data_IF_879937786945
#
_entry.id   IF_879937786945
#
_cell.length_a   1.000
_cell.length_b   1.000
_cell.length_c   1.000
_cell.angle_alpha   90.00
_cell.angle_beta   90.00
_cell.angle_gamma   90.00
#
_symmetry.space_group_name_H-M   'P 1'
#
loop_
_entity.id
_entity.type
_entity.pdbx_description
1 polymer ?
#
# COMPACT_ATOMS: atom_id res chain seq x y z
N UNK A 1 -11.70 -3.31 27.71
CA UNK A 1 -12.68 -3.35 29.19
C UNK A 1 -12.67 -1.59 29.64
N UNK A 2 -13.38 -1.31 28.96
CA UNK A 2 -13.82 0.17 29.42
C UNK A 2 -15.29 0.42 29.72
N UNK A 3 -15.86 -0.32 29.24
CA UNK A 3 -17.04 -0.12 29.49
C UNK A 3 -17.82 -1.67 29.62
N UNK A 4 -17.18 -2.23 29.72
CA UNK A 4 -17.56 -4.11 30.06
C UNK A 4 -17.90 -4.84 28.84
N UNK A 5 -18.01 -5.86 28.76
CA UNK A 5 -18.42 -6.68 27.75
C UNK A 5 -20.18 -6.17 27.09
N UNK A 6 -19.82 -6.05 25.83
CA UNK A 6 -21.57 -6.02 24.90
C UNK A 6 -21.90 -4.31 24.52
N UNK A 7 -21.45 -3.78 25.34
CA UNK A 7 -21.13 -1.89 24.63
C UNK A 7 -20.68 -1.92 23.27
N UNK A 8 -21.91 -1.18 22.40
CA UNK A 8 -21.42 -1.09 20.92
C UNK A 8 -20.12 0.09 20.83
N UNK A 9 -19.59 0.09 20.15
CA UNK A 9 -18.61 1.26 19.96
C UNK A 9 -19.25 2.64 20.06
N UNK A 10 -20.30 2.73 19.49
CA UNK A 10 -21.19 3.53 19.03
C UNK A 10 -21.90 4.40 20.78
N UNK A 11 -22.21 3.13 20.86
CA UNK A 11 -22.90 3.98 22.49
C UNK A 11 -21.95 4.06 23.38
N UNK A 12 -20.64 4.00 23.11
CA UNK A 12 -19.33 4.38 24.02
C UNK A 12 -19.19 6.14 23.35
N UNK A 13 -19.44 6.25 22.48
CA UNK A 13 -18.85 7.67 22.15
C UNK A 13 -20.25 8.49 22.55
N UNK A 14 -21.16 8.21 22.74
CA UNK A 14 -22.09 8.93 23.49
C UNK A 14 -22.06 9.60 25.13
N UNK A 15 -21.16 8.51 25.57
CA UNK A 15 -20.68 9.37 27.04
C UNK A 15 -19.54 9.86 27.20
N UNK A 16 -19.03 10.79 25.86
CA UNK A 16 -17.99 11.43 25.99
C UNK A 16 -18.36 13.09 26.26
N UNK A 17 -18.14 13.65 26.70
CA UNK A 17 -18.45 15.06 26.87
C UNK A 17 -18.97 16.13 25.77
N UNK A 18 -18.92 15.40 24.88
CA UNK A 18 -18.57 16.17 23.31
C UNK A 18 -19.06 15.23 22.37
N UNK A 19 -19.94 13.92 22.11
CA UNK A 19 -19.90 12.91 21.36
C UNK A 19 -19.45 13.27 20.17
N UNK A 20 -18.83 12.55 18.96
CA UNK A 20 -18.86 12.53 17.73
C UNK A 20 -20.16 12.60 17.19
N UNK A 21 -20.12 13.17 15.67
CA UNK A 21 -21.40 12.70 14.91
C UNK A 21 -21.36 11.39 14.76
N UNK A 22 -22.79 10.49 14.78
CA UNK A 22 -23.01 9.08 14.65
C UNK A 22 -22.11 8.47 13.31
N UNK A 23 -22.78 9.34 11.82
CA UNK A 23 -22.05 8.90 10.74
C UNK A 23 -20.53 8.54 10.53
N UNK A 24 -19.98 9.73 11.38
CA UNK A 24 -18.15 9.35 11.31
C UNK A 24 -18.05 8.22 12.26
N UNK A 25 -18.89 7.66 13.17
CA UNK A 25 -18.35 6.69 14.01
C UNK A 25 -18.78 5.58 13.75
N UNK A 26 -19.37 5.74 12.66
CA UNK A 26 -20.02 4.72 11.84
C UNK A 26 -19.38 4.54 10.51
N UNK A 27 -18.76 5.44 9.84
CA UNK A 27 -17.86 5.34 8.86
C UNK A 27 -16.18 4.71 9.20
N UNK A 28 -16.00 5.13 11.07
CA UNK A 28 -14.48 4.79 11.29
C UNK A 28 -14.87 3.36 12.06
N UNK A 29 -15.84 2.57 12.06
CA UNK A 29 -16.20 1.30 12.41
C UNK A 29 -15.96 0.25 10.92
N UNK A 30 -17.20 1.11 9.91
CA UNK A 30 -17.04 0.14 8.63
C UNK A 30 -15.49 0.20 8.14
N UNK A 31 -14.86 1.10 8.05
CA UNK A 31 -13.27 1.35 7.70
C UNK A 31 -12.23 0.30 8.11
N UNK A 32 -12.55 0.35 9.76
CA UNK A 32 -11.74 -0.79 10.65
C UNK A 32 -12.42 -2.76 9.97
N UNK A 33 -13.63 -2.41 9.84
CA UNK A 33 -14.05 -3.75 9.36
C UNK A 33 -13.48 -3.76 7.68
N UNK A 34 -13.35 -3.01 7.11
CA UNK A 34 -13.45 -3.30 5.81
C UNK A 34 -11.28 -3.32 5.40
N UNK A 35 -10.71 -2.83 6.42
CA UNK A 35 -9.36 -3.30 6.61
C UNK A 35 -9.26 -4.87 7.28
N UNK A 36 -10.04 -5.56 7.89
CA UNK A 36 -10.11 -6.48 8.64
C UNK A 36 -9.56 -6.26 9.75
N UNK A 37 -9.67 -5.12 10.63
CA UNK A 37 -9.08 -5.41 12.41
C UNK A 37 -10.33 -5.68 12.86
N UNK A 38 -11.38 -5.14 12.17
CA UNK A 38 -12.84 -5.74 13.36
C UNK A 38 -13.76 -6.55 12.51
N UNK A 39 -14.49 -7.44 13.13
CA UNK A 39 -15.40 -8.41 13.03
C UNK A 39 -16.87 -7.77 12.78
N UNK A 40 -17.99 -8.60 12.12
CA UNK A 40 -19.29 -7.56 11.75
C UNK A 40 -19.60 -7.77 13.25
N UNK A 41 -19.48 -8.26 14.52
CA UNK A 41 -19.89 -8.16 16.13
C UNK A 41 -19.01 -6.77 16.46
N UNK A 42 -18.06 -6.28 16.01
CA UNK A 42 -17.37 -5.19 16.42
C UNK A 42 -16.10 -5.74 17.31
N UNK A 43 -15.70 -6.98 17.72
CA UNK A 43 -14.79 -7.49 18.09
C UNK A 43 -13.35 -6.99 17.32
N UNK A 44 -12.39 -7.55 17.85
CA UNK A 44 -11.12 -6.90 17.28
C UNK A 44 -10.56 -8.41 16.63
N UNK A 45 -10.05 -8.68 15.34
CA UNK A 45 -9.98 -9.83 14.95
C UNK A 45 -8.04 -10.03 15.14
N UNK A 46 -7.36 -11.25 14.53
CA UNK A 46 -5.91 -11.23 15.65
C UNK A 46 -5.42 -10.05 14.71
N UNK A 47 -5.49 -9.39 13.46
CA UNK A 47 -5.30 -8.47 13.00
C UNK A 47 -5.07 -7.27 13.73
N UNK A 48 -6.38 -6.84 13.75
CA UNK A 48 -6.74 -5.47 15.08
C UNK A 48 -6.13 -5.73 16.15
N UNK A 49 -6.07 -6.63 16.63
CA UNK A 49 -4.63 -6.61 18.17
C UNK A 49 -3.32 -6.54 17.79
N UNK A 50 -2.87 -6.81 16.48
CA UNK A 50 -1.99 -6.40 16.49
C UNK A 50 -1.41 -5.32 15.91
N UNK A 51 -2.37 -4.36 14.95
CA UNK A 51 -2.81 -2.71 14.68
C UNK A 51 -2.35 -1.87 16.31
N UNK A 52 -2.97 -2.40 17.37
CA UNK A 52 -2.89 -1.54 18.25
C UNK A 52 -1.70 -1.37 18.76
N UNK A 53 -0.60 -2.20 18.68
CA UNK A 53 0.49 -1.90 18.91
C UNK A 53 1.70 -0.82 18.27
N UNK A 54 0.63 -0.16 16.80
CA UNK A 54 1.06 0.75 16.24
C UNK A 54 0.60 1.96 16.26
N UNK A 55 1.37 3.35 16.56
CA UNK A 55 1.01 4.82 16.40
C UNK A 55 1.38 5.52 15.60
N UNK A 56 0.16 5.24 14.18
CA UNK A 56 0.11 5.50 12.87
C UNK A 56 -1.34 4.41 12.38
N UNK A 57 -1.87 5.28 10.67
CA UNK A 57 -2.68 4.98 10.38
C UNK A 57 -2.75 3.35 10.15
N UNK A 58 -3.65 2.39 10.61
CA UNK A 58 -4.13 1.40 10.79
C UNK A 58 -3.90 0.51 9.44
N UNK A 59 -4.09 1.60 7.98
CA UNK A 59 -3.91 1.05 7.03
C UNK A 59 -2.10 0.33 6.48
N UNK A 60 -1.18 1.39 7.35
CA UNK A 60 0.03 1.17 7.15
C UNK A 60 0.41 0.55 8.10
N UNK A 61 -0.20 -0.05 9.48
CA UNK A 61 0.07 -0.89 10.02
C UNK A 61 0.11 -1.75 9.44
N UNK A 62 -0.93 -1.89 9.11
CA UNK A 62 -1.38 -3.28 7.99
C UNK A 62 -0.34 -3.97 6.64
N UNK A 63 -0.29 -2.79 6.50
CA UNK A 63 1.10 -2.88 5.64
C UNK A 63 2.52 -3.17 6.33
N UNK A 64 2.91 -2.72 7.34
CA UNK A 64 4.05 -3.23 7.71
C UNK A 64 3.76 -4.88 8.13
N UNK A 65 3.16 -5.47 8.46
CA UNK A 65 2.49 -6.71 8.79
C UNK A 65 2.73 -8.04 7.80
N UNK A 66 2.42 -7.56 6.65
CA UNK A 66 1.97 -7.74 5.07
C UNK A 66 3.93 -7.79 4.17
N UNK A 67 4.48 -6.44 4.81
CA UNK A 67 5.64 -6.30 4.37
C UNK A 67 6.72 -7.43 5.12
N UNK A 68 6.29 -7.66 6.09
CA UNK A 68 7.45 -8.98 6.74
C UNK A 68 7.32 -10.22 6.61
N UNK A 69 5.80 -10.48 6.02
CA UNK A 69 5.62 -11.86 5.47
C UNK A 69 6.19 -11.87 3.78
N UNK A 70 5.77 -11.11 3.14
CA UNK A 70 6.41 -10.69 1.93
C UNK A 70 7.89 -10.35 1.70
N UNK A 71 8.82 -10.32 2.86
CA UNK A 71 10.01 -10.09 2.63
C UNK A 71 10.55 -8.76 1.97
N UNK A 72 9.33 -7.47 2.13
CA UNK A 72 10.11 -6.31 1.40
C UNK A 72 10.10 -5.50 2.48
N UNK A 73 10.38 -5.57 3.74
CA UNK A 73 9.77 -4.67 5.14
C UNK A 73 10.44 -2.94 4.64
N UNK A 74 11.56 -2.92 4.07
CA UNK A 74 12.43 -1.69 4.08
C UNK A 74 11.81 -0.67 3.12
N UNK A 75 11.72 -0.43 2.43
CA UNK A 75 10.76 -0.25 1.78
C UNK A 75 9.30 0.47 1.94
N UNK A 76 8.77 -0.16 2.53
CA UNK A 76 7.09 -0.12 3.24
C UNK A 76 7.30 0.92 4.44
N UNK A 77 8.54 0.38 5.44
CA UNK A 77 8.50 1.10 6.54
C UNK A 77 8.98 2.68 6.62
N UNK A 78 10.10 2.51 5.25
CA UNK A 78 9.68 3.91 5.37
C UNK A 78 8.49 4.73 4.65
N UNK A 79 8.22 3.97 3.82
CA UNK A 79 6.84 4.39 3.35
C UNK A 79 5.80 4.56 4.47
N UNK A 80 5.37 3.59 5.06
CA UNK A 80 4.53 4.15 6.09
C UNK A 80 4.75 5.22 7.24
N UNK A 81 6.52 5.43 7.50
CA UNK A 81 6.78 6.30 8.17
C UNK A 81 6.50 7.83 7.41
N UNK A 82 6.97 7.68 6.45
CA UNK A 82 6.85 9.16 5.90
C UNK A 82 4.63 9.30 5.83
N UNK A 83 3.98 8.27 5.57
CA UNK A 83 2.59 8.52 5.49
C UNK A 83 1.89 8.52 6.68
N UNK A 84 2.74 8.52 7.82
CA UNK A 84 1.93 9.33 9.05
C UNK A 84 2.84 10.58 9.84
N UNK A 85 3.09 11.04 8.80
CA UNK A 85 3.86 12.59 9.25
C UNK A 85 3.23 13.53 8.37
N UNK A 86 4.09 14.55 8.14
CA UNK A 86 3.70 15.14 6.46
C UNK A 86 4.69 14.99 5.67
N UNK A 87 3.87 15.50 4.17
CA UNK A 87 4.74 15.63 2.92
C UNK A 87 6.00 16.62 3.02
N UNK A 88 7.40 15.94 3.00
CA UNK A 88 8.32 16.30 2.68
C UNK A 88 8.98 17.10 1.53
N UNK A 89 7.89 16.65 0.37
CA UNK A 89 8.19 17.63 -1.01
C UNK A 89 7.17 19.27 -0.52
N UNK A 90 8.07 20.36 -0.73
CA UNK A 90 7.47 21.43 -0.96
C UNK A 90 7.22 22.04 -1.71
N UNK A 91 5.76 22.58 -1.61
CA UNK A 91 4.53 22.68 -2.48
C UNK A 91 5.16 24.52 -2.72
N UNK A 92 5.22 24.60 -3.98
CA UNK A 92 5.56 25.88 -4.96
C UNK A 92 4.12 26.64 -5.19
N UNK A 93 4.53 28.19 -4.72
CA UNK A 93 3.19 29.22 -4.95
C UNK A 93 3.79 29.37 -6.14
N UNK A 94 4.77 29.68 -7.18
CA UNK A 94 5.51 30.19 -7.80
C UNK A 94 5.47 29.38 -9.42
N UNK A 95 4.69 29.45 -10.38
CA UNK A 95 4.17 27.88 -11.30
C UNK A 95 5.45 27.56 -11.78
N UNK A 96 6.91 28.67 -12.05
CA UNK A 96 7.77 28.48 -12.07
C UNK A 96 8.51 27.21 -11.86
N UNK A 97 9.00 27.67 -9.91
CA UNK A 97 9.09 26.59 -9.49
C UNK A 97 8.46 24.96 -9.11
N UNK A 98 7.21 25.08 -8.88
CA UNK A 98 6.24 24.03 -9.43
C UNK A 98 6.54 23.38 -10.39
N UNK A 99 6.96 23.78 -11.40
CA UNK A 99 7.30 23.07 -12.95
C UNK A 99 8.55 22.66 -12.88
N UNK A 100 9.66 23.18 -11.65
CA UNK A 100 10.90 22.37 -11.45
C UNK A 100 11.11 21.32 -10.71
N UNK A 101 10.10 21.93 -9.07
CA UNK A 101 9.68 20.45 -8.56
C UNK A 101 8.86 19.20 -8.82
N UNK A 102 8.14 19.70 -10.05
CA UNK A 102 7.62 18.03 -10.53
C UNK A 102 8.45 17.65 -10.98
N UNK A 103 9.33 18.49 -11.87
CA UNK A 103 10.55 17.37 -12.73
C UNK A 103 11.02 16.75 -11.80
N UNK A 104 11.69 17.50 -10.68
CA UNK A 104 12.62 16.94 -9.51
C UNK A 104 11.92 15.49 -9.59
N UNK A 105 10.90 15.24 -8.26
CA UNK A 105 10.09 14.58 -8.36
C UNK A 105 9.93 13.48 -9.46
N UNK A 106 9.30 13.57 -10.67
CA UNK A 106 9.78 12.92 -11.94
C UNK A 106 10.88 12.18 -11.91
N UNK A 107 12.30 13.01 -11.90
CA UNK A 107 13.35 12.44 -12.16
C UNK A 107 13.71 11.27 -10.88
N UNK A 108 12.92 11.60 -9.43
CA UNK A 108 13.19 10.45 -8.72
C UNK A 108 12.34 9.49 -8.62
N UNK A 109 11.43 9.33 -9.33
CA UNK A 109 10.45 8.73 -9.68
C UNK A 109 10.79 7.45 -11.05
N UNK A 110 11.64 8.14 -11.34
CA UNK A 110 11.73 7.19 -12.91
C UNK A 110 10.75 6.80 -13.53
N UNK A 111 10.43 5.82 -14.28
CA UNK A 111 9.66 5.42 -14.93
C UNK A 111 8.61 4.47 -14.43
N UNK A 112 8.53 4.45 -12.90
CA UNK A 112 7.70 3.62 -12.14
C UNK A 112 6.41 3.79 -11.95
N UNK A 113 5.94 4.97 -12.23
CA UNK A 113 4.74 5.64 -12.32
C UNK A 113 4.20 5.85 -10.73
N UNK A 114 4.84 5.90 -9.64
CA UNK A 114 4.78 5.81 -8.37
C UNK A 114 4.98 6.71 -7.49
N UNK A 115 3.95 8.02 -7.12
CA UNK A 115 4.36 8.49 -6.04
C UNK A 115 4.82 8.20 -4.85
N UNK A 116 5.07 7.25 -4.04
CA UNK A 116 5.81 5.83 -3.08
C UNK A 116 6.72 6.02 -3.22
N UNK A 117 7.43 5.30 -4.75
CA UNK A 117 8.85 5.31 -5.59
C UNK A 117 9.66 6.61 -5.25
N UNK A 118 9.01 8.01 -5.39
CA UNK A 118 9.56 9.34 -5.15
C UNK A 118 9.73 9.39 -3.97
N UNK A 119 9.00 9.36 -3.14
CA UNK A 119 9.11 9.22 -1.65
C UNK A 119 10.25 8.73 -0.90
N UNK A 120 10.77 6.88 -1.39
CA UNK A 120 11.69 6.27 -1.39
C UNK A 120 12.97 6.51 -1.43
N UNK A 121 12.93 7.01 -2.87
CA UNK A 121 14.26 7.39 -3.60
C UNK A 121 15.00 8.87 -2.98
N UNK A 122 13.58 9.76 -2.44
CA UNK A 122 13.97 11.31 -1.51
C UNK A 122 14.53 10.65 -0.54
N UNK A 123 13.88 10.27 0.53
CA UNK A 123 14.40 9.08 1.82
C UNK A 123 15.37 8.67 1.35
N UNK A 124 16.11 7.60 0.59
CA UNK A 124 17.08 7.13 0.56
C UNK A 124 18.67 7.59 -0.29
N UNK A 125 18.16 8.75 -0.82
CA UNK A 125 19.45 9.58 -1.28
C UNK A 125 19.49 10.65 -0.48
N UNK A 126 18.34 11.28 0.45
CA UNK A 126 18.61 12.06 1.88
C UNK A 126 19.77 10.80 2.88
N UNK A 127 19.18 9.79 2.95
CA UNK A 127 20.03 9.14 4.38
C UNK A 127 21.59 9.31 3.05
N UNK A 128 21.80 8.86 2.68
CA UNK A 128 23.25 8.18 1.86
C UNK A 128 23.85 9.63 1.66
N UNK A 129 23.72 10.45 1.37
CA UNK A 129 24.19 12.12 1.07
C UNK A 129 24.44 12.55 3.07
N UNK A 130 23.29 12.44 3.87
CA UNK A 130 23.57 12.73 5.21
C UNK A 130 24.69 11.80 5.87
N UNK A 131 24.97 10.34 5.77
CA UNK A 131 25.86 9.95 6.23
C UNK A 131 27.24 10.24 5.34
N UNK A 132 27.33 10.84 4.28
CA UNK A 132 28.81 11.49 4.03
C UNK A 132 28.91 12.85 4.47
N UNK A 133 28.28 13.58 4.12
CA UNK A 133 28.05 14.72 5.57
C UNK A 133 27.02 15.87 5.36
N UNK A 134 27.01 16.08 6.26
CA UNK A 134 25.10 16.80 6.80
C UNK A 134 24.91 17.93 5.14
N UNK A 135 25.71 18.83 5.32
CA UNK A 135 25.79 20.03 3.87
C UNK A 135 25.05 18.97 2.70
N UNK A 136 25.85 18.10 1.88
CA UNK A 136 25.39 17.26 0.96
C UNK A 136 24.08 17.10 1.04
N UNK A 137 23.51 16.54 2.46
CA UNK A 137 21.99 16.44 2.80
C UNK A 137 20.79 17.29 2.11
N UNK A 138 21.34 18.77 2.91
CA UNK A 138 20.89 20.15 2.90
C UNK A 138 20.72 20.21 1.66
N UNK A 139 21.99 20.22 0.73
CA UNK A 139 22.29 20.79 -0.56
C UNK A 139 20.89 19.53 -1.57
N UNK A 140 21.48 18.59 -1.57
CA UNK A 140 19.81 17.41 -1.97
C UNK A 140 18.79 17.85 -1.99
N UNK A 141 18.52 18.22 -0.79
CA UNK A 141 16.70 18.50 -0.15
C UNK A 141 16.69 20.35 -0.97
N UNK A 142 17.59 21.16 -0.99
CA UNK A 142 17.51 22.58 -1.44
C UNK A 142 17.13 22.24 -3.24
N UNK A 143 17.95 21.61 -3.97
CA UNK A 143 17.81 21.02 -5.01
C UNK A 143 16.38 20.60 -5.63
N UNK A 144 15.86 19.27 -4.16
CA UNK A 144 15.17 18.69 -5.29
C UNK A 144 13.63 19.56 -4.19
N UNK A 145 13.64 20.33 -3.80
CA UNK A 145 12.19 21.00 -3.29
C UNK A 145 12.04 20.47 -1.80
N UNK A 146 12.60 19.55 -1.01
CA UNK A 146 12.54 18.70 -0.32
C UNK A 146 13.03 19.21 1.09
N UNK A 147 12.06 19.27 2.31
CA UNK A 147 12.17 19.18 3.31
C UNK A 147 13.10 18.08 4.83
N UNK A 148 14.36 19.22 4.77
CA UNK A 148 15.70 18.11 5.39
C UNK A 148 14.70 17.53 6.66
N UNK A 149 14.42 18.67 7.64
CA UNK A 149 14.06 18.43 8.66
C UNK A 149 12.14 17.47 8.72
N UNK A 150 12.26 17.35 7.86
CA UNK A 150 10.41 16.27 7.84
C UNK A 150 11.65 15.09 7.88
N UNK A 151 12.45 14.78 6.71
CA UNK A 151 12.77 13.42 6.61
C UNK A 151 13.62 13.06 7.93
N UNK A 152 14.02 14.05 8.68
CA UNK A 152 14.53 13.94 9.70
C UNK A 152 13.45 13.17 10.71
N UNK A 153 12.25 13.37 10.89
CA UNK A 153 11.11 12.97 11.74
C UNK A 153 10.96 11.87 10.89
N UNK A 154 11.14 11.53 9.69
CA UNK A 154 10.29 10.52 8.96
C UNK A 154 11.52 8.84 9.67
N UNK A 155 13.02 9.41 9.52
CA UNK A 155 13.67 8.71 10.29
C UNK A 155 13.14 8.26 11.74
N UNK A 156 13.15 8.84 12.30
CA UNK A 156 12.71 8.80 13.96
C UNK A 156 11.55 8.06 13.86
N UNK A 157 10.45 8.43 13.11
CA UNK A 157 9.13 7.20 13.04
C UNK A 157 9.97 6.20 12.36
N UNK A 158 10.23 5.65 11.58
CA UNK A 158 11.01 4.80 10.80
C UNK A 158 11.51 3.49 11.98
N UNK A 159 12.63 4.50 12.90
CA UNK A 159 13.21 3.63 13.54
C UNK A 159 12.45 2.77 14.70
N UNK A 160 11.03 3.63 15.33
CA UNK A 160 9.85 3.36 16.14
C UNK A 160 9.02 2.28 15.82
N UNK A 161 9.20 2.20 14.69
CA UNK A 161 7.75 1.40 13.87
C UNK A 161 8.85 0.16 13.92
N UNK A 162 10.21 0.24 13.18
CA UNK A 162 11.07 -1.21 13.77
C UNK A 162 11.03 -1.79 15.04
N UNK A 163 11.32 -0.83 15.87
CA UNK A 163 11.19 -1.50 17.21
C UNK A 163 9.75 -1.90 17.85
N UNK A 164 8.27 -1.49 17.67
CA UNK A 164 7.15 -2.21 17.48
C UNK A 164 7.49 -3.52 16.54
N UNK A 165 7.53 -3.89 15.74
CA UNK A 165 7.60 -4.94 14.89
C UNK A 165 8.58 -5.45 15.85
N UNK A 166 9.55 -5.91 16.11
CA UNK A 166 10.51 -6.43 17.26
C UNK A 166 9.50 -7.17 18.25
N UNK A 167 8.87 -5.76 19.07
CA UNK A 167 8.31 -6.20 20.43
C UNK A 167 7.13 -7.07 20.10
N UNK A 168 6.50 -7.04 19.27
CA UNK A 168 5.40 -7.61 18.63
C UNK A 168 5.71 -8.88 18.51
N UNK A 169 7.16 -9.32 18.17
CA UNK A 169 7.73 -10.86 18.10
C UNK A 169 7.79 -11.00 16.20
N UNK A 170 7.28 -9.88 15.51
CA UNK A 170 7.41 -9.90 14.18
C UNK A 170 8.70 -10.12 13.24
N UNK A 171 9.68 -9.86 14.37
CA UNK A 171 11.23 -9.81 13.52
C UNK A 171 12.14 -9.87 14.72
N UNK A 172 13.10 -10.76 14.74
CA UNK A 172 13.60 -11.25 15.45
C UNK A 172 15.29 -9.98 15.44
N UNK A 173 16.20 -10.04 16.74
CA UNK A 173 17.54 -9.29 16.67
C UNK A 173 18.76 -10.27 16.28
N UNK A 174 18.44 -11.40 15.86
CA UNK A 174 19.22 -12.77 15.54
C UNK A 174 19.04 -14.05 15.33
N UNK A 175 19.75 -14.17 14.26
CA UNK A 175 19.05 -15.64 13.27
C UNK A 175 18.16 -15.30 12.51
N UNK A 176 17.86 -16.67 12.10
CA UNK A 176 16.11 -16.27 11.34
C UNK A 176 15.43 -15.43 11.30
N UNK A 177 14.90 -14.82 10.23
CA UNK A 177 13.98 -13.76 10.72
C UNK A 177 14.78 -12.36 11.13
N UNK A 178 15.99 -12.23 11.06
CA UNK A 178 15.92 -10.84 11.47
C UNK A 178 16.03 -10.00 10.39
N UNK A 179 16.54 -8.95 10.72
CA UNK A 179 15.96 -7.68 9.50
C UNK A 179 16.68 -7.97 8.20
N UNK A 180 18.00 -8.25 8.16
CA UNK A 180 17.71 -9.44 6.46
C UNK A 180 16.95 -9.95 5.73
N UNK A 181 16.11 -10.81 6.63
CA UNK A 181 15.50 -11.83 6.09
C UNK A 181 14.43 -11.47 5.77
N UNK A 182 13.82 -10.20 6.33
CA UNK A 182 12.11 -10.10 6.20
C UNK A 182 12.65 -8.77 4.90
N UNK A 183 13.22 -8.60 4.16
CA UNK A 183 14.02 -7.81 3.35
C UNK A 183 14.58 -8.61 2.18
N UNK A 184 14.35 -9.91 2.11
CA UNK A 184 15.29 -11.00 0.98
C UNK A 184 14.44 -10.01 -0.77
N UNK A 185 13.41 -9.41 -0.56
CA UNK A 185 12.52 -9.05 -1.75
C UNK A 185 12.45 -7.61 -1.44
N UNK A 186 13.23 -6.66 -0.66
CA UNK A 186 12.87 -4.99 -0.39
C UNK A 186 13.61 -4.44 -2.07
N UNK A 187 14.39 -5.19 -3.25
CA UNK A 187 14.49 -4.64 -3.70
C UNK A 187 13.79 -4.70 -5.10
N UNK A 188 12.50 -5.58 -5.12
CA UNK A 188 11.35 -6.05 -6.22
C UNK A 188 10.34 -4.94 -5.90
N UNK A 189 10.46 -4.19 -6.69
CA UNK A 189 8.79 -3.29 -6.83
C UNK A 189 8.10 -4.00 -7.16
N UNK A 190 7.61 -4.93 -7.68
CA UNK A 190 6.29 -5.33 -7.77
C UNK A 190 5.72 -6.15 -6.40
N UNK A 191 6.63 -6.77 -5.67
CA UNK A 191 6.35 -7.19 -4.08
C UNK A 191 6.04 -6.05 -3.48
N UNK A 192 6.61 -4.44 -3.64
CA UNK A 192 6.57 -3.33 -3.03
C UNK A 192 4.83 -2.91 -2.83
N UNK A 193 4.83 -2.81 -4.63
CA UNK A 193 3.27 -2.18 -5.15
C UNK A 193 2.60 -3.46 -4.43
N UNK A 194 2.87 -4.72 -4.35
CA UNK A 194 1.75 -5.54 -3.76
C UNK A 194 1.20 -5.12 -2.72
N UNK A 195 1.97 -4.61 -1.81
CA UNK A 195 2.11 -4.16 -0.36
C UNK A 195 1.79 -2.89 -0.18
N UNK A 196 2.11 -1.95 -1.19
CA UNK A 196 0.76 -0.93 -1.18
C UNK A 196 -0.30 -1.03 -1.71
N UNK A 197 -0.59 -2.04 -2.30
CA UNK A 197 -2.77 -2.31 -2.77
C UNK A 197 -2.76 -3.03 -1.71
N UNK A 198 -2.08 -3.49 -0.87
CA UNK A 198 -2.85 -3.90 0.80
C UNK A 198 -2.97 -2.78 1.66
N UNK A 199 -2.21 -2.24 1.90
CA UNK A 199 -2.31 -0.99 2.26
C UNK A 199 -3.25 0.25 2.00
N UNK A 200 -3.61 0.16 0.82
CA UNK A 200 -4.21 1.31 0.31
C UNK A 200 -5.60 0.82 -0.60
N UNK A 201 -5.85 -0.70 -0.43
CA UNK A 201 -7.24 -0.72 -0.66
C UNK A 201 -8.03 -0.88 0.44
N UNK A 202 -9.86 0.38 0.22
CA UNK A 202 -10.23 -0.01 -1.21
C UNK A 202 -9.66 1.25 -2.11
N UNK A 203 -8.80 2.10 -1.78
CA UNK A 203 -9.08 2.94 -2.92
C UNK A 203 -7.76 2.83 -3.38
N UNK A 204 -8.96 1.94 -4.55
CA UNK A 204 -8.32 1.78 -6.04
C UNK A 204 -9.13 2.09 -6.84
N UNK A 205 -8.38 2.86 -8.02
CA UNK A 205 -9.67 3.87 -9.14
C UNK A 205 -8.87 3.15 -10.55
N UNK A 206 -9.72 3.09 -11.48
CA UNK A 206 -9.52 2.54 -12.62
C UNK A 206 -9.13 4.04 -13.83
N UNK A 207 -8.08 3.83 -15.00
CA UNK A 207 -8.04 4.78 -16.22
C UNK A 207 -8.80 5.07 -16.72
N UNK A 208 -9.85 5.96 -17.69
CA UNK A 208 -10.73 6.18 -18.88
C UNK A 208 -9.78 7.09 -19.82
N UNK A 209 -9.15 6.33 -20.61
CA UNK A 209 -8.29 6.42 -21.49
C UNK A 209 -8.78 7.76 -22.51
N UNK A 210 -10.23 7.46 -22.86
CA UNK A 210 -10.94 8.56 -23.58
C UNK A 210 -11.13 9.87 -23.05
N UNK A 211 -11.80 9.97 -21.82
CA UNK A 211 -12.69 10.60 -20.84
C UNK A 211 -11.03 11.23 -20.40
N UNK A 212 -10.31 10.96 -20.51
CA UNK A 212 -8.94 11.10 -19.51
C UNK A 212 -9.32 11.74 -17.86
N UNK A 213 -9.41 10.55 -17.59
CA UNK A 213 -9.86 10.94 -16.03
C UNK A 213 -9.73 9.24 -15.57
N UNK A 214 -9.67 9.56 -13.69
CA UNK A 214 -9.77 7.98 -13.21
C UNK A 214 -11.21 8.22 -12.16
N UNK A 215 -11.76 6.88 -12.10
CA UNK A 215 -12.80 6.46 -11.99
C UNK A 215 -13.11 5.03 -10.80
N UNK A 216 -13.60 5.17 -9.50
CA UNK A 216 -13.48 4.32 -8.70
C UNK A 216 -14.94 3.95 -8.60
N UNK A 217 -15.61 2.92 -7.76
CA UNK A 217 -16.79 2.38 -7.11
C UNK A 217 -17.75 4.00 -7.19
N UNK A 218 -17.42 4.55 -6.42
CA UNK A 218 -17.97 5.87 -5.76
C UNK A 218 -18.51 6.89 -6.48
N UNK A 219 -17.33 7.30 -7.28
CA UNK A 219 -16.77 8.53 -7.92
C UNK A 219 -16.78 8.07 -9.33
N UNK A 220 -17.50 8.52 -10.58
CA UNK A 220 -17.60 8.49 -12.31
C UNK A 220 -16.78 9.18 -12.90
N UNK A 221 -15.88 10.44 -11.71
CA UNK A 221 -14.61 10.96 -12.73
C UNK A 221 -14.15 11.64 -11.02
N UNK A 222 -12.82 11.55 -11.63
CA UNK A 222 -11.83 12.21 -10.72
C UNK A 222 -10.45 12.21 -11.39
N UNK A 223 -9.36 13.48 -10.74
CA UNK A 223 -8.05 13.35 -11.34
C UNK A 223 -7.22 13.12 -10.55
N UNK A 224 -5.80 13.08 -11.40
CA UNK A 224 -4.59 12.98 -10.18
C UNK A 224 -4.58 14.87 -9.97
N UNK A 225 -4.31 14.81 -8.58
CA UNK A 225 -3.77 15.93 -8.39
C UNK A 225 -2.64 16.57 -8.32
N UNK A 226 -2.27 17.67 -8.49
CA UNK A 226 -0.98 18.56 -8.67
C UNK A 226 0.01 18.47 -8.24
N UNK A 227 0.53 17.20 -7.11
CA UNK A 227 1.26 16.84 -6.32
C UNK A 227 1.54 16.02 -6.50
N UNK A 228 1.01 14.58 -7.30
CA UNK A 228 1.23 13.56 -7.91
C UNK A 228 2.01 13.78 -9.33
N UNK A 229 3.22 12.81 -9.56
CA UNK A 229 4.06 13.02 -10.41
C UNK A 229 2.64 12.25 -11.69
N UNK A 230 1.75 11.79 -11.35
CA UNK A 230 1.18 11.17 -12.47
C UNK A 230 -0.17 12.32 -13.26
N UNK A 231 -0.05 13.45 -12.30
CA UNK A 231 -0.87 14.08 -12.54
C UNK A 231 -0.01 15.33 -14.01
N UNK A 232 0.25 14.80 -15.22
CA UNK A 232 1.45 15.09 -15.73
C UNK A 232 0.65 16.05 -16.81
N UNK A 233 1.29 17.35 -17.16
CA UNK A 233 0.83 18.05 -18.19
C UNK A 233 0.24 17.87 -19.58
N UNK A 234 1.17 16.88 -19.82
CA UNK A 234 1.33 16.24 -21.08
C UNK A 234 -0.39 15.44 -21.50
N UNK A 235 -0.73 15.79 -22.38
CA UNK A 235 -1.86 15.35 -22.70
C UNK A 235 -2.04 13.60 -23.32
N UNK A 236 -0.90 13.03 -23.41
CA UNK A 236 -0.88 12.13 -23.69
C UNK A 236 -0.51 10.81 -23.07
N UNK A 237 -0.01 11.52 -21.93
CA UNK A 237 0.51 10.81 -20.57
C UNK A 237 -0.45 9.68 -19.92
N UNK A 238 -1.50 9.91 -19.95
CA UNK A 238 -2.71 8.69 -19.48
C UNK A 238 -2.80 7.54 -20.20
N UNK A 239 -2.58 7.87 -21.28
CA UNK A 239 -3.12 7.07 -22.93
C UNK A 239 -1.72 5.89 -23.10
N UNK A 240 -0.31 6.79 -22.40
CA UNK A 240 0.57 5.89 -22.42
C UNK A 240 1.04 5.16 -20.75
N UNK A 241 -0.27 4.99 -20.21
CA UNK A 241 0.01 4.42 -18.51
C UNK A 241 0.09 3.21 -19.14
N UNK A 242 0.91 2.28 -18.45
CA UNK A 242 1.38 1.10 -18.73
C UNK A 242 0.27 -0.62 -18.51
N UNK A 243 -0.62 0.31 -17.27
CA UNK A 243 -1.41 -0.21 -16.35
C UNK A 243 -2.43 0.64 -16.50
N UNK A 244 -3.64 0.04 -16.56
CA UNK A 244 -5.33 0.94 -15.86
C UNK A 244 -5.55 1.16 -14.69
N UNK A 245 -5.26 0.19 -13.95
CA UNK A 245 -5.08 0.34 -12.03
C UNK A 245 -4.19 1.10 -11.45
N UNK A 246 -4.82 1.66 -10.80
CA UNK A 246 -4.05 2.56 -9.57
C UNK A 246 -4.63 2.96 -8.37
N UNK A 247 -3.68 2.52 -7.22
CA UNK A 247 -3.80 2.92 -6.29
C UNK A 247 -3.65 4.32 -5.88
N UNK A 248 -3.84 4.42 -4.40
CA UNK A 248 -4.05 6.25 -3.93
C UNK A 248 -4.09 6.46 -2.29
N UNK A 249 -3.65 7.40 -2.01
CA UNK A 249 -3.64 7.67 -0.37
C UNK A 249 -4.72 8.05 -0.06
N UNK A 250 -4.84 9.11 -0.68
CA UNK A 250 -6.53 10.00 -0.30
C UNK A 250 -7.19 10.79 -1.56
N UNK A 251 -8.17 11.28 -1.24
CA UNK A 251 -8.99 11.74 -2.09
C UNK A 251 -9.36 13.08 -1.57
N UNK A 252 -9.35 14.28 -2.29
CA UNK A 252 -9.42 15.72 -1.69
C UNK A 252 -10.40 15.95 -2.63
N UNK A 253 -11.63 16.42 -1.80
CA UNK A 253 -12.51 17.58 -2.79
C UNK A 253 -11.91 18.64 -2.77
N UNK A 254 -12.07 19.40 -3.85
CA UNK A 254 -11.91 20.87 -3.89
C UNK A 254 -12.94 21.27 -5.08
N UNK A 255 -13.47 22.49 -4.83
CA UNK A 255 -14.74 22.62 -5.89
C UNK A 255 -16.16 21.34 -5.90
N UNK A 256 -16.71 21.66 -7.18
CA UNK A 256 -17.03 20.09 -7.58
C UNK A 256 -16.19 18.72 -8.23
N UNK A 257 -14.47 19.04 -8.24
CA UNK A 257 -13.45 18.18 -8.93
C UNK A 257 -12.93 17.25 -7.35
N UNK A 258 -12.91 16.01 -7.77
CA UNK A 258 -12.19 14.87 -6.71
C UNK A 258 -10.84 14.46 -7.04
N UNK A 259 -9.79 15.45 -6.53
CA UNK A 259 -8.59 14.88 -7.03
C UNK A 259 -8.15 13.64 -5.53
N UNK A 260 -7.39 12.65 -6.07
CA UNK A 260 -6.24 11.62 -5.88
C UNK A 260 -5.13 12.11 -5.78
N UNK A 261 -4.52 12.03 -4.35
CA UNK A 261 -2.61 11.82 -3.89
C UNK A 261 -2.31 10.69 -3.29
N UNK A 262 -0.89 10.57 -3.83
CA UNK A 262 -0.01 9.76 -3.64
C UNK A 262 -0.40 8.02 -4.06
N UNK A 263 -0.16 7.92 -5.35
CA UNK A 263 -1.13 7.37 -6.63
C UNK A 263 0.35 6.18 -6.63
N UNK A 264 -0.04 5.25 -7.53
CA UNK A 264 0.77 3.82 -7.78
C UNK A 264 0.15 3.45 -8.78
N UNK A 265 0.95 3.47 -10.25
CA UNK A 265 0.12 2.42 -11.11
C UNK A 265 0.69 0.96 -10.66
N UNK A 266 -0.31 -0.03 -10.75
CA UNK A 266 -0.28 -1.20 -10.11
C UNK A 266 -0.83 -2.12 -11.57
N UNK A 267 -0.27 -3.58 -11.64
CA UNK A 267 -0.47 -4.65 -12.97
C UNK A 267 -1.89 -5.32 -11.97
N UNK A 268 -2.65 -5.84 -13.35
CA UNK A 268 -3.81 -6.19 -12.79
C UNK A 268 -3.76 -8.01 -12.02
N UNK A 269 -2.96 -8.77 -12.14
CA UNK A 269 -2.24 -9.48 -10.94
C UNK A 269 -2.01 -9.22 -10.06
N UNK A 270 -1.86 -7.99 -9.41
CA UNK A 270 -1.50 -7.38 -8.07
C UNK A 270 -2.59 -7.04 -7.58
N UNK A 271 -4.13 -6.53 -8.70
CA UNK A 271 -4.87 -6.05 -7.50
C UNK A 271 -5.60 -7.50 -7.79
N UNK A 272 -5.59 -8.79 -8.44
CA UNK A 272 -6.42 -10.22 -8.22
C UNK A 272 -5.93 -11.01 -7.26
N UNK A 273 -4.49 -10.23 -6.63
CA UNK A 273 -4.16 -11.22 -5.44
C UNK A 273 -4.10 -11.07 -4.53
N UNK A 274 -3.87 -9.33 -4.40
CA UNK A 274 -3.80 -8.26 -2.87
C UNK A 274 -5.03 -8.03 -2.49
N UNK A 275 -6.09 -7.06 -3.78
CA UNK A 275 -7.00 -6.18 -3.12
C UNK A 275 -8.04 -6.80 -2.24
N UNK A 276 -9.01 -6.54 -1.90
CA UNK A 276 -9.93 -7.45 -1.26
C UNK A 276 -9.85 -7.53 0.09
N UNK A 277 -10.54 -7.76 1.06
CA UNK A 277 -10.80 -8.21 2.64
C UNK A 277 -9.78 -9.42 2.12
N UNK A 278 -9.51 -9.98 3.96
CA UNK A 278 -8.84 -11.10 4.08
C UNK A 278 -10.19 -12.17 4.42
N UNK A 279 -11.32 -12.02 4.32
CA UNK A 279 -12.62 -12.76 4.45
C UNK A 279 -12.50 -14.06 3.26
N UNK A 280 -13.10 -15.26 4.03
CA UNK A 280 -13.20 -16.99 2.97
C UNK A 280 -14.24 -16.20 1.96
N UNK A 281 -14.36 -15.54 1.84
CA UNK A 281 -16.16 -15.20 0.86
C UNK A 281 -15.49 -14.97 -0.90
N UNK A 282 -14.06 -15.39 -0.74
CA UNK A 282 -14.10 -15.16 -2.35
C UNK A 282 -14.76 -16.34 -3.20
N UNK A 283 -15.99 -15.95 -3.59
CA UNK A 283 -16.61 -17.15 -4.39
C UNK A 283 -16.08 -17.20 -5.96
N UNK A 284 -15.78 -18.11 -6.02
CA UNK A 284 -15.02 -18.66 -7.87
C UNK A 284 -16.45 -18.72 -8.35
N UNK A 285 -17.10 -17.64 -9.34
CA UNK A 285 -18.33 -18.56 -10.06
C UNK A 285 -17.82 -18.48 -11.36
N UNK A 286 -17.89 -20.03 -11.65
CA UNK A 286 -18.04 -20.21 -12.89
C UNK A 286 -18.74 -19.84 -14.05
N UNK A 287 -19.54 -18.52 -14.22
CA UNK A 287 -19.96 -18.14 -15.01
C UNK A 287 -20.31 -18.17 -16.68
N UNK A 288 -20.61 -19.47 -16.96
CA UNK A 288 -21.14 -19.41 -18.28
C UNK A 288 -22.46 -18.68 -18.67
N UNK A 289 -22.71 -17.38 -18.60
CA UNK A 289 -23.38 -16.44 -19.21
C UNK A 289 -23.32 -15.70 -20.25
N UNK A 290 -24.23 -15.56 -20.91
CA UNK A 290 -24.96 -15.21 -22.00
C UNK A 290 -25.58 -13.57 -21.34
N UNK A 291 -24.62 -12.34 -22.42
CA UNK A 291 -24.91 -11.27 -21.72
C UNK A 291 -26.05 -10.46 -22.04
N UNK A 292 -26.60 -10.63 -20.78
CA UNK A 292 -27.91 -9.54 -20.32
C UNK A 292 -27.01 -8.28 -19.68
N UNK A 293 -27.67 -7.31 -20.80
CA UNK A 293 -27.70 -6.09 -20.33
C UNK A 293 -27.99 -5.77 -18.77
N UNK A 294 -26.84 -5.81 -17.90
CA UNK A 294 -26.96 -5.18 -16.53
C UNK A 294 -26.57 -4.15 -16.38
N UNK A 295 -26.79 -2.98 -16.21
CA UNK A 295 -26.50 -1.06 -15.97
C UNK A 295 -25.45 -1.16 -15.14
N UNK A 296 -24.82 -2.25 -14.42
CA UNK A 296 -23.43 -2.11 -13.17
C UNK A 296 -21.66 -1.97 -14.15
N UNK A 297 -21.47 -1.15 -13.41
CA UNK A 297 -20.30 -0.63 -13.81
C UNK A 297 -19.48 -1.37 -13.86
N UNK A 298 -18.72 -2.07 -15.07
CA UNK A 298 -17.25 -3.19 -14.90
C UNK A 298 -15.84 -2.02 -14.85
N UNK A 299 -15.53 -3.01 -14.10
CA UNK A 299 -13.97 -1.75 -13.94
C UNK A 299 -13.16 -2.75 -14.55
N UNK A 300 -13.38 -3.56 -15.50
CA UNK A 300 -12.60 -3.73 -16.41
C UNK A 300 -12.92 -4.04 -17.67
N UNK A 301 -13.10 -2.51 -18.42
CA UNK A 301 -13.21 -2.64 -19.97
C UNK A 301 -12.47 -3.64 -20.76
N UNK A 302 -11.64 -4.97 -20.36
CA UNK A 302 -10.75 -5.71 -21.17
C UNK A 302 -11.08 -6.11 -22.13
N UNK A 303 -12.92 -6.22 -22.79
CA UNK A 303 -12.99 -6.77 -23.46
C UNK A 303 -14.18 -6.27 -23.82
N UNK A 304 -14.32 -5.72 -25.53
CA UNK A 304 -15.33 -5.08 -25.96
C UNK A 304 -15.47 -6.41 -27.25
N UNK A 305 -14.76 -7.66 -27.17
CA UNK A 305 -15.37 -8.46 -27.90
C UNK A 305 -16.56 -8.81 -27.61
N UNK A 306 -17.11 -8.69 -28.31
CA UNK A 306 -18.74 -10.16 -28.35
C UNK A 306 -18.28 -11.43 -28.51
N UNK A 307 -18.47 -11.80 -27.34
CA UNK A 307 -18.34 -13.50 -27.36
C UNK A 307 -18.62 -14.06 -28.64
N UNK A 308 -18.12 -15.12 -28.87
CA UNK A 308 -18.97 -15.81 -29.78
C UNK A 308 -19.93 -17.25 -28.69
N UNK A 309 -20.55 -17.31 -29.17
CA UNK A 309 -21.60 -18.42 -28.05
C UNK A 309 -20.81 -19.70 -27.58
N UNK A 310 -19.34 -19.79 -28.17
CA UNK A 310 -18.80 -21.09 -27.92
C UNK A 310 -17.43 -20.67 -26.98
N UNK A 311 -17.37 -19.88 -27.01
CA UNK A 311 -15.83 -19.66 -26.00
C UNK A 311 -16.45 -18.97 -24.49
N UNK A 312 -15.28 -20.53 -23.46
CA UNK A 312 -15.98 -20.40 -21.89
C UNK A 312 -14.76 -19.35 -21.22
N UNK A 313 -15.18 -18.11 -20.90
CA UNK A 313 -14.82 -17.15 -20.11
C UNK A 313 -14.65 -17.57 -18.27
N UNK A 314 -13.64 -17.77 -17.96
CA UNK A 314 -13.85 -17.52 -16.28
C UNK A 314 -13.72 -15.99 -16.07
N UNK A 315 -14.52 -15.47 -15.05
CA UNK A 315 -15.14 -14.54 -14.42
C UNK A 315 -14.39 -15.02 -12.74
N UNK A 316 -13.33 -13.45 -12.52
CA UNK A 316 -12.92 -13.47 -11.04
C UNK A 316 -13.40 -12.34 -10.58
N UNK A 317 -13.81 -12.16 -9.47
CA UNK A 317 -14.76 -11.07 -8.95
C UNK A 317 -13.33 -10.54 -7.11
N UNK A 318 -12.94 -9.84 -7.43
CA UNK A 318 -12.29 -9.31 -5.93
C UNK A 318 -13.67 -8.42 -5.44
N UNK A 319 -14.39 -8.98 -3.93
CA UNK A 319 -15.55 -8.07 -3.47
C UNK A 319 -16.61 -8.13 -4.27
N UNK A 320 -17.18 -6.85 -4.39
CA UNK A 320 -18.81 -7.30 -5.39
C UNK A 320 -18.49 -6.91 -6.58
N UNK A 321 -17.01 -5.39 -6.21
CA UNK A 321 -17.31 -4.34 -7.94
C UNK A 321 -16.08 -4.85 -8.97
N UNK A 322 -14.99 -4.85 -8.50
CA UNK A 322 -13.74 -5.46 -8.80
C UNK A 322 -14.28 -7.17 -9.59
N UNK A 323 -14.34 -6.62 -10.96
CA UNK A 323 -14.90 -8.10 -11.78
C UNK A 323 -13.82 -7.79 -13.14
N UNK A 324 -13.01 -9.11 -13.10
CA UNK A 324 -12.01 -9.16 -14.25
C UNK A 324 -12.08 -10.54 -14.79
N UNK A 325 -11.79 -10.71 -16.23
CA UNK A 325 -12.04 -11.48 -17.08
C UNK A 325 -11.07 -12.07 -17.78
N UNK A 326 -10.80 -13.35 -18.52
CA UNK A 326 -9.93 -14.30 -18.51
C UNK A 326 -10.47 -15.20 -19.43
N UNK A 327 -9.88 -15.56 -20.88
CA UNK A 327 -10.31 -16.57 -21.25
C UNK A 327 -8.79 -17.57 -21.25
N UNK A 328 -7.83 -17.43 -20.62
CA UNK A 328 -6.98 -18.30 -20.30
C UNK A 328 -7.08 -19.23 -18.86
N UNK A 329 -7.64 -20.70 -18.89
CA UNK A 329 -7.88 -20.89 -17.85
C UNK A 329 -6.89 -21.02 -16.25
N UNK A 330 -5.92 -21.03 -16.80
CA UNK A 330 -4.26 -20.63 -15.97
C UNK A 330 -5.08 -19.40 -14.73
N UNK A 331 -5.71 -18.58 -14.67
CA UNK A 331 -6.23 -17.82 -14.23
C UNK A 331 -6.81 -17.95 -12.91
N UNK A 332 -7.20 -19.93 -12.69
CA UNK A 332 -7.58 -20.34 -11.69
C UNK A 332 -6.04 -20.48 -11.13
N UNK A 333 -5.14 -20.64 -11.28
CA UNK A 333 -3.99 -20.90 -10.43
C UNK A 333 -3.51 -19.88 -9.84
N UNK A 334 -3.65 -18.53 -10.15
CA UNK A 334 -3.91 -17.30 -9.69
C UNK A 334 -4.78 -17.08 -8.24
N UNK A 335 -6.12 -17.66 -8.26
CA UNK A 335 -7.24 -17.92 -7.22
C UNK A 335 -6.35 -18.49 -6.48
N UNK A 336 -5.74 -19.81 -6.21
CA UNK A 336 -5.32 -20.78 -5.47
C UNK A 336 -4.27 -20.27 -4.76
N UNK A 337 -3.51 -19.26 -5.38
CA UNK A 337 -2.30 -18.58 -4.85
C UNK A 337 -2.58 -17.35 -4.16
N UNK A 338 -3.73 -16.92 -4.49
CA UNK A 338 -4.47 -15.58 -3.24
C UNK A 338 -4.65 -16.45 -2.10
N UNK A 339 -5.63 -17.46 -2.02
CA UNK A 339 -6.48 -18.29 -0.97
C UNK A 339 -4.47 -18.64 -0.22
N UNK A 340 -4.07 -19.22 -0.75
CA UNK A 340 -2.27 -19.76 0.19
C UNK A 340 -2.09 -18.70 0.28
N UNK A 341 -1.81 -17.79 0.00
CA UNK A 341 -1.32 -15.92 0.42
C UNK A 341 -1.56 -15.46 1.60
N UNK A 342 -3.34 -15.54 1.75
CA UNK A 342 -4.47 -15.11 3.09
C UNK A 342 -4.00 -16.68 3.66
N UNK A 343 -3.91 -17.58 3.78
CA UNK A 343 -3.85 -18.43 4.48
C UNK A 343 -2.62 -18.76 5.25
N UNK A 344 -1.33 -18.03 4.52
CA UNK A 344 0.28 -17.79 5.15
C UNK A 344 0.07 -16.30 6.18
N UNK A 345 -0.59 -15.25 5.54
CA UNK A 345 -0.60 -14.63 6.17
C UNK A 345 -1.36 -14.02 7.28
N UNK A 346 -2.56 -14.79 7.17
CA UNK A 346 -3.74 -15.19 9.01
C UNK A 346 -2.98 -16.03 10.00
N UNK A 347 -1.85 -16.84 9.33
CA UNK A 347 -1.06 -18.19 9.69
C UNK A 347 0.06 -17.11 11.28
N UNK A 348 0.65 -16.61 10.28
CA UNK A 348 1.44 -15.68 10.59
C UNK A 348 0.87 -14.39 11.51
N UNK A 349 -0.24 -13.63 11.41
CA UNK A 349 -0.88 -13.06 12.31
C UNK A 349 -0.98 -14.08 13.90
N UNK A 350 -1.91 -14.61 13.64
CA UNK A 350 -1.89 -15.58 14.96
C UNK A 350 -0.87 -16.37 15.57
N UNK A 351 0.47 -16.67 15.01
CA UNK A 351 1.59 -17.13 15.67
C UNK A 351 2.41 -16.05 15.29
N UNK A 352 3.12 -14.79 15.54
CA UNK A 352 3.98 -14.22 14.95
C UNK A 352 5.35 -14.69 15.69
N UNK A 353 5.69 -15.30 16.11
CA UNK A 353 7.04 -16.85 16.37
C UNK A 353 7.40 -17.20 15.69
N UNK A 354 5.86 -18.15 14.59
CA UNK A 354 5.86 -19.17 13.90
C UNK A 354 6.18 -18.89 12.43
N UNK A 355 7.33 -19.68 12.11
CA UNK A 355 7.74 -19.15 10.46
C UNK A 355 6.97 -20.01 9.57
N UNK A 356 7.28 -19.20 8.24
CA UNK A 356 6.54 -19.85 7.23
C UNK A 356 7.27 -21.30 6.79
N UNK A 357 6.40 -22.28 6.62
CA UNK A 357 6.85 -23.58 6.81
C UNK A 357 7.62 -23.63 4.81
N UNK A 358 8.58 -24.36 4.18
CA UNK A 358 9.49 -24.24 3.23
C UNK A 358 8.51 -24.46 2.29
N UNK A 359 6.66 -25.20 2.17
CA UNK A 359 6.11 -24.74 1.64
C UNK A 359 5.47 -23.44 1.35
N UNK A 360 4.71 -22.74 2.50
CA UNK A 360 4.84 -21.56 2.37
C UNK A 360 5.72 -20.39 1.70
N UNK A 361 7.03 -21.00 1.99
CA UNK A 361 8.11 -19.93 1.45
C UNK A 361 8.23 -20.12 0.09
N UNK A 362 7.57 -21.58 -0.81
CA UNK A 362 7.69 -21.56 -1.81
C UNK A 362 6.25 -20.88 -2.72
N UNK A 363 4.86 -20.81 -2.18
CA UNK A 363 4.59 -19.67 -2.50
C UNK A 363 4.52 -18.39 -2.62
N UNK A 364 5.31 -18.36 -1.07
CA UNK A 364 5.61 -16.36 -1.38
C UNK A 364 6.34 -16.42 -2.72
N UNK A 365 7.60 -17.63 -2.68
CA UNK A 365 8.19 -17.38 -4.03
C UNK A 365 7.58 -17.09 -5.66
N UNK A 366 6.62 -17.96 -5.51
CA UNK A 366 5.82 -18.25 -6.57
C UNK A 366 5.16 -16.43 -6.86
N UNK A 367 4.36 -16.13 -5.65
CA UNK A 367 3.68 -14.73 -5.82
C UNK A 367 4.99 -13.45 -6.08
N UNK A 368 6.08 -13.89 -5.74
CA UNK A 368 7.43 -12.81 -6.34
C UNK A 368 7.53 -12.69 -7.73
N UNK A 369 7.67 -14.23 -8.02
CA UNK A 369 7.82 -14.61 -9.73
C UNK A 369 6.49 -13.92 -10.14
N UNK A 370 5.59 -14.47 -10.15
CA UNK A 370 4.06 -13.95 -11.13
C UNK A 370 4.28 -12.50 -10.93
N UNK A 371 4.46 -11.67 -10.04
CA UNK A 371 4.10 -10.08 -10.02
C UNK A 371 5.23 -9.47 -10.42
N UNK A 372 6.57 -10.04 -10.67
CA UNK A 372 7.30 -9.67 -11.42
C UNK A 372 7.64 -10.05 -12.64
N UNK A 373 7.05 -10.80 -13.47
CA UNK A 373 6.75 -11.14 -15.17
C UNK A 373 5.56 -10.54 -15.36
N UNK A 374 4.49 -9.84 -14.79
CA UNK A 374 3.71 -9.24 -15.37
C UNK A 374 3.70 -7.78 -15.15
N UNK A 375 4.69 -7.68 -14.32
CA UNK A 375 5.05 -5.77 -14.31
C UNK A 375 5.63 -5.54 -15.46
N UNK A 376 7.05 -6.69 -15.67
CA UNK A 376 7.69 -6.76 -17.14
C UNK A 376 6.87 -6.26 -18.44
N UNK A 377 5.97 -7.73 -18.59
CA UNK A 377 5.03 -7.97 -19.29
C UNK A 377 4.13 -6.38 -19.80
N UNK A 378 3.37 -5.75 -18.59
CA UNK A 378 2.89 -4.48 -19.07
C UNK A 378 3.78 -3.24 -19.39
N UNK A 379 5.05 -3.46 -18.56
CA UNK A 379 6.17 -2.98 -18.83
C UNK A 379 6.22 -1.65 -17.97
N UNK A 380 6.35 -2.10 -16.42
CA UNK A 380 6.20 -1.73 -15.00
C UNK A 380 7.21 -1.64 -14.71
N UNK A 381 8.49 -0.90 -15.19
CA UNK A 381 9.85 -1.02 -14.95
C UNK A 381 10.06 -1.13 -13.10
N UNK A 382 11.25 -2.20 -12.96
CA UNK A 382 11.94 -2.59 -11.80
C UNK A 382 12.75 -1.22 -11.35
N UNK A 383 12.92 -0.94 -9.93
CA UNK A 383 13.70 0.69 -9.80
C UNK A 383 14.37 0.04 -8.44
N UNK A 384 15.73 0.34 -7.89
CA UNK A 384 16.35 -0.30 -6.83
C UNK A 384 16.14 0.49 -5.64
N UNK A 385 15.06 -0.40 -4.75
CA UNK A 385 13.99 0.29 -3.62
C UNK A 385 14.42 -0.42 -2.15
N UNK A 386 15.69 -0.92 -1.99
CA UNK A 386 16.11 -1.65 -0.98
C UNK A 386 17.75 -1.44 -0.74
N UNK A 387 18.15 0.12 -0.61
CA UNK A 387 19.67 -0.40 -0.36
C UNK A 387 19.71 0.09 1.60
N UNK A 388 19.31 -1.23 2.27
CA UNK A 388 19.81 -1.17 3.32
C UNK A 388 20.66 -0.24 3.81
N UNK A 389 21.49 0.75 4.13
CA UNK A 389 22.68 1.56 4.79
C UNK A 389 23.42 0.66 5.34
N UNK A 390 24.85 0.24 4.51
CA UNK A 390 25.76 -0.69 4.84
C UNK A 390 26.15 -0.13 6.35
N UNK A 391 25.77 0.79 7.21
CA UNK A 391 26.30 1.63 8.20
C UNK A 391 25.76 1.44 9.43
N UNK A 392 24.75 1.26 9.47
CA UNK A 392 23.64 1.59 10.69
C UNK A 392 23.23 -0.01 11.47
N UNK A 393 24.49 -0.90 11.14
CA UNK A 393 24.43 -1.95 12.23
C UNK A 393 24.90 -2.14 13.10
N UNK A 394 25.77 -1.24 13.72
CA UNK A 394 26.25 -0.61 14.66
C UNK A 394 25.34 -0.03 15.99
N UNK A 395 25.08 1.60 15.49
CA UNK A 395 25.24 2.42 16.17
C UNK A 395 23.33 2.55 16.22
N UNK A 396 22.06 1.90 16.06
CA UNK A 396 21.31 1.90 16.84
C UNK A 396 20.94 0.64 18.03
N UNK A 397 21.97 0.38 18.26
CA UNK A 397 22.28 -0.57 19.57
C UNK A 397 22.12 -0.06 20.89
N UNK A 398 22.69 1.28 20.87
CA UNK A 398 22.98 1.96 22.31
C UNK A 398 21.83 2.68 22.90
N UNK A 399 20.84 1.97 23.24
CA UNK A 399 20.07 3.06 23.87
C UNK A 399 20.76 3.36 25.48
N UNK A 400 20.70 4.83 25.43
CA UNK A 400 21.35 5.06 26.87
C UNK A 400 20.58 4.34 28.06
N UNK A 401 21.37 3.97 28.70
CA UNK A 401 21.07 3.46 29.83
C UNK A 401 21.27 4.74 30.42
N UNK A 402 19.22 5.14 30.86
CA UNK A 402 19.89 6.38 31.87
C UNK A 402 19.72 5.59 33.53
N UNK A 403 20.55 6.02 33.90
CA UNK A 403 20.64 5.55 35.51
C UNK A 403 19.44 6.56 36.42
N UNK A 404 18.76 6.14 36.99
CA UNK A 404 17.75 6.71 38.11
C UNK A 404 18.94 5.67 39.27
N UNK A 405 19.44 6.17 39.82
CA UNK A 405 19.98 6.33 40.51
C UNK A 405 18.69 6.26 41.75
N UNK A 406 18.49 6.08 42.94
CA UNK A 406 17.63 5.99 43.75
C UNK A 406 18.43 6.60 44.89
N UNK A 407 18.16 7.95 45.70
CA UNK A 407 17.88 8.58 46.61
C UNK A 407 16.39 8.58 47.20
#
# INVERSE_FOLDING_TARGET
>A
ALLGDGVSVEAFFEYLPTPPPSSEVKKAIDTLKLIGAMHEDEKLSDLGMHLLDFAIDPKWAKALLYAVVFKCLDPILTVAAYMSYNDAFISQSHPQFRLVATTRKLELAGETFSDHMAILKAFQKWESEKATHAKNAQEFCDHNFISASTLDVVYGIRARLLGQLRASGFIRNKGIHNVKDVNVNSNNWAVVKAVLTVALYPNICTVNRVGRFVFDRENPEMYFHQSSILSSQNYDFLKNLPSDWVVYNEKVKLLNKIWIKGCTVVNTATVALLAGDLSPRSSVTSLVTPLVHGTGFTFSEIDRRACSPHESKVCFSVDDWIRMFSFDPAIIGLFTLRDRIREIVLSRLKRPELFPSKVDLEVIDTMVRVLTIEDARVGLKQSSVGQWPKLVAGDLLSVPRSGFAAE
#
